data_IF_881735110579
#
_entry.id   IF_881735110579
#
_cell.length_a   1.000
_cell.length_b   1.000
_cell.length_c   1.000
_cell.angle_alpha   90.00
_cell.angle_beta   90.00
_cell.angle_gamma   90.00
#
_symmetry.space_group_name_H-M   'P 1'
#
loop_
_entity.id
_entity.type
_entity.pdbx_description
1 polymer ?
#
# COMPACT_ATOMS: atom_id res chain seq x y z
N UNK A 1 -0.26 -14.79 -3.77
CA UNK A 1 -1.44 -14.23 -3.52
C UNK A 1 -1.40 -12.90 -3.44
N UNK A 2 -2.25 -11.81 -4.27
CA UNK A 2 -2.04 -10.63 -4.06
C UNK A 2 -2.14 -9.97 -2.71
N UNK A 3 -1.66 -9.35 -2.05
CA UNK A 3 -2.00 -8.30 -0.91
C UNK A 3 -2.14 -6.85 -1.46
N UNK A 4 -3.86 -6.48 -1.42
CA UNK A 4 -4.18 -4.94 -1.88
C UNK A 4 -3.39 -4.11 -0.73
N UNK A 5 -2.90 -3.17 -1.50
CA UNK A 5 -2.22 -2.38 -0.32
C UNK A 5 -3.11 -0.55 -0.58
N UNK A 6 -3.12 0.04 0.30
CA UNK A 6 -3.49 1.54 -0.44
C UNK A 6 -2.12 2.13 -1.22
N UNK A 7 -3.15 2.71 -2.15
CA UNK A 7 -2.46 3.36 -3.24
C UNK A 7 -2.61 2.35 -4.86
N UNK A 8 -2.94 1.26 -4.38
CA UNK A 8 -2.89 0.53 -5.34
C UNK A 8 -3.90 0.83 -6.01
N UNK A 9 -3.72 0.25 -8.23
CA UNK A 9 -5.02 0.50 -8.59
C UNK A 9 -5.17 -1.33 -8.97
N UNK A 10 -6.30 -1.53 -8.71
CA UNK A 10 -7.37 -2.76 -9.02
C UNK A 10 -8.55 -3.18 -9.94
N UNK A 11 -8.08 -3.77 -11.22
CA UNK A 11 -8.80 -4.41 -12.17
C UNK A 11 -9.79 -5.31 -11.49
N UNK A 12 -10.74 -4.68 -11.03
CA UNK A 12 -12.43 -5.46 -10.25
C UNK A 12 -12.94 -5.89 -10.99
N UNK A 13 -12.81 -7.66 -11.22
CA UNK A 13 -13.84 -8.35 -12.10
C UNK A 13 -14.59 -8.98 -11.55
N UNK A 14 -15.92 -9.83 -12.08
CA UNK A 14 -16.83 -10.51 -11.62
C UNK A 14 -15.68 -11.57 -10.44
N UNK A 15 -15.08 -12.17 -10.94
CA UNK A 15 -13.50 -13.55 -10.57
C UNK A 15 -13.59 -12.48 -8.94
N UNK A 16 -13.29 -11.50 -8.52
CA UNK A 16 -13.04 -10.49 -7.39
C UNK A 16 -14.24 -10.64 -6.46
N UNK A 17 -15.53 -10.33 -7.07
CA UNK A 17 -17.46 -10.86 -6.62
C UNK A 17 -18.17 -10.52 -7.67
N UNK A 18 -19.36 -11.27 -7.69
CA UNK A 18 -20.39 -11.51 -8.90
C UNK A 18 -20.89 -10.52 -8.95
N UNK A 19 -21.16 -9.66 -8.22
CA UNK A 19 -21.67 -7.81 -8.41
C UNK A 19 -20.91 -7.10 -9.54
N UNK A 20 -19.93 -7.65 -9.59
CA UNK A 20 -19.27 -6.63 -11.40
C UNK A 20 -19.10 -7.33 -11.83
N UNK A 21 -20.81 -7.58 -12.71
CA UNK A 21 -20.16 -7.99 -14.15
C UNK A 21 -19.76 -7.18 -15.08
N UNK A 22 -19.30 -5.74 -14.82
CA UNK A 22 -18.62 -4.88 -15.61
C UNK A 22 -17.47 -4.61 -14.73
N UNK A 23 -16.23 -5.09 -15.39
CA UNK A 23 -15.13 -5.38 -14.75
C UNK A 23 -15.01 -3.38 -14.60
N UNK A 24 -14.00 -2.95 -13.59
CA UNK A 24 -13.85 -1.40 -13.71
C UNK A 24 -12.27 -1.08 -12.92
N UNK A 25 -11.85 -0.55 -13.05
CA UNK A 25 -10.81 0.17 -12.21
C UNK A 25 -11.14 1.13 -10.85
N UNK A 26 -9.95 0.42 -9.71
CA UNK A 26 -10.39 0.90 -8.60
C UNK A 26 -9.34 0.98 -7.82
N UNK A 27 -8.80 2.63 -7.60
CA UNK A 27 -7.55 2.59 -6.57
C UNK A 27 -8.35 2.84 -5.15
N UNK A 28 -7.63 1.95 -4.59
CA UNK A 28 -7.04 1.45 -3.36
C UNK A 28 -6.58 2.99 -1.88
N UNK A 29 -7.69 3.58 -1.45
CA UNK A 29 -7.73 4.18 -0.05
C UNK A 29 -7.17 3.82 1.14
N UNK A 30 -8.18 2.53 1.21
CA UNK A 30 -7.94 2.12 2.53
C UNK A 30 -8.29 0.40 2.51
N UNK A 31 -7.49 -0.02 3.00
CA UNK A 31 -8.03 -1.89 2.77
C UNK A 31 -8.59 -1.95 4.60
N UNK A 32 -9.72 -2.71 4.84
CA UNK A 32 -9.93 -2.93 6.34
C UNK A 32 -9.79 -4.45 6.73
N UNK A 33 -9.23 -4.56 7.85
CA UNK A 33 -8.66 -5.18 8.56
C UNK A 33 -9.81 -6.15 9.11
N UNK A 34 -11.07 -6.03 8.81
CA UNK A 34 -11.99 -6.42 9.61
C UNK A 34 -12.39 -7.89 9.40
N UNK A 35 -12.69 -8.92 10.73
CA UNK A 35 -12.54 -10.47 10.44
C UNK A 35 -13.68 -10.86 9.67
N UNK A 36 -13.85 -10.66 8.07
CA UNK A 36 -14.48 -11.36 7.49
C UNK A 36 -14.21 -13.16 7.27
N UNK A 37 -15.14 -13.03 6.63
CA UNK A 37 -14.94 -14.80 5.38
C UNK A 37 -13.76 -14.60 4.77
N UNK A 38 -12.91 -15.88 5.14
CA UNK A 38 -11.34 -16.57 4.72
C UNK A 38 -11.51 -15.86 3.18
N UNK A 39 -9.65 -14.99 2.59
CA UNK A 39 -10.14 -14.89 1.36
C UNK A 39 -10.76 -13.50 1.17
N UNK A 40 -11.53 -13.16 2.02
CA UNK A 40 -12.42 -12.01 1.36
C UNK A 40 -11.85 -10.12 2.13
N UNK A 41 -12.06 -9.44 1.69
CA UNK A 41 -11.26 -7.75 2.09
C UNK A 41 -12.77 -7.41 1.74
N UNK A 42 -12.63 -5.78 2.95
CA UNK A 42 -13.65 -4.32 2.54
C UNK A 42 -12.13 -3.55 1.97
N UNK A 43 -12.78 -3.04 0.82
CA UNK A 43 -11.74 -1.83 0.32
C UNK A 43 -12.59 -0.78 0.26
N UNK A 44 -11.36 0.96 0.39
CA UNK A 44 -12.55 1.79 -0.17
C UNK A 44 -11.59 2.53 -1.21
N UNK A 45 -11.95 3.46 -1.66
CA UNK A 45 -11.45 4.19 -3.05
C UNK A 45 -12.07 4.31 -4.09
N UNK A 46 -11.70 4.63 -5.15
CA UNK A 46 -12.15 5.55 -5.70
C UNK A 46 -12.45 4.37 -7.23
N UNK A 47 -13.62 4.75 -7.65
CA UNK A 47 -13.37 4.09 -9.46
C UNK A 47 -13.35 5.00 -10.15
N UNK A 48 -11.84 4.54 -11.39
CA UNK A 48 -11.56 5.61 -11.98
C UNK A 48 -12.18 5.23 -13.45
N UNK A 49 -12.06 6.07 -14.21
CA UNK A 49 -12.87 6.09 -15.52
C UNK A 49 -11.44 6.13 -16.52
N UNK A 50 -11.72 5.72 -17.84
CA UNK A 50 -10.69 5.25 -19.19
C UNK A 50 -9.76 6.44 -18.90
N UNK A 51 -9.58 7.87 -18.26
CA UNK A 51 -8.41 8.15 -18.83
C UNK A 51 -7.71 7.87 -17.24
N UNK A 52 -8.41 7.52 -16.29
CA UNK A 52 -7.34 7.39 -15.25
C UNK A 52 -7.44 8.39 -13.93
N UNK A 53 -8.57 8.81 -14.08
CA UNK A 53 -9.06 10.08 -13.36
C UNK A 53 -10.23 9.30 -12.32
N UNK A 54 -9.94 10.05 -10.51
CA UNK A 54 -11.18 9.12 -10.01
C UNK A 54 -13.01 9.31 -10.16
N UNK A 55 -13.51 9.26 -10.43
CA UNK A 55 -14.76 9.82 -10.69
C UNK A 55 -15.85 9.33 -9.61
N UNK A 56 -15.97 8.28 -8.74
CA UNK A 56 -16.88 8.13 -7.22
C UNK A 56 -15.72 7.47 -6.64
N UNK A 57 -16.33 8.08 -5.41
CA UNK A 57 -16.14 6.53 -4.41
C UNK A 57 -16.86 6.13 -3.44
N UNK A 58 -16.02 4.32 -3.69
CA UNK A 58 -16.75 3.69 -3.07
C UNK A 58 -16.49 2.75 -2.30
N UNK A 59 -17.39 2.02 -1.14
CA UNK A 59 -16.70 1.15 -0.66
C UNK A 59 -17.31 -0.74 -1.32
N UNK A 60 -16.12 -1.59 -1.55
CA UNK A 60 -16.39 -2.56 -1.76
C UNK A 60 -15.96 -4.35 -1.26
N UNK A 61 -16.65 -5.19 -1.32
CA UNK A 61 -16.64 -6.29 -0.68
C UNK A 61 -16.03 -7.60 -1.54
N UNK A 62 -14.98 -7.44 -1.87
CA UNK A 62 -14.20 -8.70 -2.78
C UNK A 62 -13.42 -9.33 -2.51
N UNK A 63 -12.90 -10.41 -3.13
CA UNK A 63 -12.12 -11.98 -2.56
C UNK A 63 -11.00 -11.57 -3.54
N UNK A 64 -9.89 -11.92 -1.93
CA UNK A 64 -8.70 -11.69 -2.63
C UNK A 64 -8.11 -12.19 -3.86
N UNK A 65 -8.09 -13.19 -4.11
CA UNK A 65 -7.90 -14.25 -5.53
C UNK A 65 -8.28 -13.85 -6.83
N UNK A 66 -9.03 -12.90 -6.87
CA UNK A 66 -9.93 -12.31 -7.99
C UNK A 66 -9.58 -11.70 -8.22
N UNK A 67 -8.75 -10.81 -7.49
CA UNK A 67 -7.78 -9.19 -7.82
C UNK A 67 -6.96 -9.25 -8.50
N UNK A 68 -6.77 -8.54 -9.35
CA UNK A 68 -5.23 -8.43 -10.45
C UNK A 68 -5.34 -6.88 -9.64
N UNK A 69 -3.52 -6.26 -9.41
CA UNK A 69 -3.30 -5.40 -9.42
C UNK A 69 -2.70 -4.37 -11.02
N UNK A 70 -3.05 -3.73 -10.83
CA UNK A 70 -2.63 -3.09 -12.52
C UNK A 70 -1.62 -1.93 -11.96
N UNK A 71 -0.07 -2.27 -12.69
CA UNK A 71 0.97 -1.04 -12.26
C UNK A 71 0.12 0.34 -12.59
N UNK A 72 0.02 1.33 -12.14
CA UNK A 72 0.19 2.56 -11.98
C UNK A 72 0.58 3.07 -13.59
N UNK A 73 0.25 3.16 -14.64
CA UNK A 73 1.44 3.98 -15.70
C UNK A 73 1.87 5.32 -14.99
N UNK A 74 0.77 5.77 -14.62
CA UNK A 74 1.49 7.27 -14.24
C UNK A 74 2.78 7.29 -13.06
N UNK A 75 2.71 6.78 -12.23
CA UNK A 75 3.86 5.89 -11.06
C UNK A 75 4.73 5.20 -11.93
N UNK A 76 5.39 5.04 -12.78
CA UNK A 76 5.96 4.42 -13.94
C UNK A 76 6.80 5.77 -14.07
N UNK A 77 6.71 6.74 -13.91
CA UNK A 77 7.53 7.74 -14.28
C UNK A 77 8.22 7.69 -13.04
N UNK A 78 9.79 7.22 -13.41
CA UNK A 78 11.00 6.63 -12.28
C UNK A 78 10.59 7.98 -11.29
N UNK A 79 10.61 7.86 -10.24
CA UNK A 79 10.67 8.78 -8.66
C UNK A 79 12.04 8.21 -8.68
N UNK A 80 12.95 8.99 -9.07
CA UNK A 80 14.44 9.85 -9.13
C UNK A 80 15.41 8.15 -8.54
N UNK A 81 15.53 7.10 -9.52
CA UNK A 81 17.06 6.25 -8.93
C UNK A 81 17.85 7.46 -8.29
N UNK A 82 17.63 7.30 -7.42
CA UNK A 82 19.01 8.16 -6.31
C UNK A 82 19.94 7.37 -6.72
N UNK A 83 21.05 8.03 -7.16
CA UNK A 83 21.93 6.74 -7.23
C UNK A 83 22.85 6.31 -5.77
N UNK A 84 22.56 5.21 -5.69
CA UNK A 84 24.22 4.52 -4.70
C UNK A 84 25.04 5.25 -5.29
N UNK A 85 25.57 6.30 -5.02
CA UNK A 85 27.03 6.62 -4.85
C UNK A 85 27.62 7.14 -3.98
N UNK A 86 28.21 6.13 -3.56
CA UNK A 86 29.39 6.51 -2.68
C UNK A 86 30.13 7.49 -1.75
N UNK A 87 29.14 7.89 -0.77
CA UNK A 87 30.07 8.66 0.87
C UNK A 87 30.76 8.34 1.26
N UNK A 88 32.31 7.63 1.09
CA UNK A 88 33.45 7.95 1.22
C UNK A 88 33.38 7.58 2.60
N UNK A 89 33.81 6.10 3.09
CA UNK A 89 34.89 5.46 4.05
C UNK A 89 36.18 6.54 4.40
N UNK A 90 35.92 6.86 5.60
CA UNK A 90 36.98 8.30 6.00
C UNK A 90 37.60 7.07 7.02
N UNK A 91 38.74 6.53 7.09
CA UNK A 91 39.45 5.91 8.14
C UNK A 91 39.88 6.71 9.22
N UNK A 92 40.32 6.55 10.59
CA UNK A 92 40.97 7.37 11.04
C UNK A 92 40.15 8.25 12.65
N UNK A 93 39.31 7.27 13.88
CA UNK A 93 40.36 7.34 15.14
C UNK A 93 40.61 8.25 16.14
N UNK A 94 40.66 7.81 17.02
CA UNK A 94 40.68 8.23 18.45
C UNK A 94 39.18 9.22 19.70
N UNK A 95 38.78 8.13 20.44
CA UNK A 95 38.96 8.46 21.81
C UNK A 95 38.10 9.02 22.43
N UNK A 96 37.82 8.22 23.71
CA UNK A 96 37.52 8.38 24.84
C UNK A 96 35.75 8.21 25.49
N UNK A 97 35.51 6.85 26.22
CA UNK A 97 34.86 6.69 27.39
C UNK A 97 34.51 7.83 28.39
N UNK A 98 33.55 7.34 29.59
CA UNK A 98 32.40 6.18 29.12
C UNK A 98 31.30 7.66 30.16
N UNK A 99 29.96 7.26 30.29
CA UNK A 99 29.13 7.85 31.78
C UNK A 99 27.72 8.35 31.54
N UNK A 100 26.56 8.33 31.45
CA UNK A 100 26.15 7.56 32.21
C UNK A 100 24.01 7.67 32.55
N UNK A 101 23.59 6.74 33.04
CA UNK A 101 21.84 6.75 33.46
C UNK A 101 20.98 7.10 32.53
N UNK A 102 20.14 6.33 32.18
CA UNK A 102 18.45 6.70 32.34
C UNK A 102 17.69 5.73 31.36
N UNK A 103 17.12 4.59 31.85
CA UNK A 103 15.99 4.46 31.67
C UNK A 103 14.73 5.52 32.13
N UNK A 104 13.80 5.43 31.85
CA UNK A 104 12.57 4.56 32.07
C UNK A 104 11.50 4.53 30.98
N UNK A 105 10.75 3.54 30.68
CA UNK A 105 9.36 3.33 30.95
C UNK A 105 8.37 3.75 29.86
N UNK A 106 7.56 2.80 28.76
CA UNK A 106 6.31 2.36 29.14
C UNK A 106 5.08 3.76 28.98
N UNK A 107 4.03 3.99 28.01
CA UNK A 107 2.89 4.24 28.37
C UNK A 107 2.27 3.74 26.97
N UNK A 108 2.08 2.38 26.76
CA UNK A 108 0.43 2.33 27.47
C UNK A 108 -0.95 3.83 26.94
N UNK A 109 -2.18 3.59 27.00
CA UNK A 109 -3.37 4.14 26.52
C UNK A 109 -3.56 4.35 25.18
N UNK A 110 -4.85 3.79 24.39
CA UNK A 110 -6.43 3.79 25.39
C UNK A 110 -6.80 2.59 24.36
#
# INVERSE_FOLDING_TARGET
MVTPQAGDILHVTREASVQFLRPMMFRVIRVHDWPTYDGWVWLDGYQLNAAGDAVERRSIFVQRSGLRVVPDQAATRPRNAAPHAAAVQRPGSHNSRPTLHGRPAVAAVR
#
